data_IF_792772057619
#
_entry.id   IF_792772057619
#
_cell.length_a   1.000
_cell.length_b   1.000
_cell.length_c   1.000
_cell.angle_alpha   90.00
_cell.angle_beta   90.00
_cell.angle_gamma   90.00
#
_symmetry.space_group_name_H-M   'P 1'
#
loop_
_entity.id
_entity.type
_entity.pdbx_description
1 polymer ?
#
# COMPACT_ATOMS: atom_id res chain seq x y z
N UNK A 1 12.72 19.97 -2.43
CA UNK A 1 11.87 21.33 -2.04
C UNK A 1 10.62 20.24 -1.74
N UNK A 2 9.69 20.63 -1.23
CA UNK A 2 8.27 19.75 -0.83
C UNK A 2 7.04 20.85 -1.77
N UNK A 3 6.50 20.78 -2.98
CA UNK A 3 5.72 21.79 -3.19
C UNK A 3 4.16 21.26 -3.56
N UNK A 4 3.80 20.39 -2.54
CA UNK A 4 2.41 19.76 -2.30
C UNK A 4 2.59 18.87 -1.54
N UNK A 5 1.63 18.98 -0.40
CA UNK A 5 1.39 17.37 0.35
C UNK A 5 1.25 16.35 -0.81
N UNK A 6 1.78 15.04 0.09
CA UNK A 6 1.48 13.90 -0.72
C UNK A 6 2.65 13.45 -2.39
N UNK A 7 3.27 14.35 -2.47
CA UNK A 7 4.17 14.49 -3.71
C UNK A 7 5.24 13.64 -3.28
N UNK A 8 6.59 13.44 -2.37
CA UNK A 8 7.09 12.32 -2.35
C UNK A 8 6.00 10.76 -2.33
N UNK A 9 5.23 10.62 -1.84
CA UNK A 9 4.38 9.60 -2.56
C UNK A 9 3.89 9.12 -3.54
N UNK A 10 3.13 10.16 -4.44
CA UNK A 10 3.72 10.10 -5.64
C UNK A 10 4.25 10.04 -6.33
N UNK A 11 5.61 10.72 -6.59
CA UNK A 11 6.36 10.13 -7.01
C UNK A 11 7.23 8.84 -6.96
N UNK A 12 7.05 8.86 -5.40
CA UNK A 12 7.61 7.42 -5.03
C UNK A 12 6.80 6.06 -6.34
N UNK A 13 5.43 6.01 -6.07
CA UNK A 13 4.54 5.18 -6.61
C UNK A 13 4.43 5.60 -7.75
N UNK A 14 4.94 6.51 -8.34
CA UNK A 14 5.21 6.78 -9.80
C UNK A 14 6.95 6.17 -10.06
N UNK A 15 7.85 6.16 -9.54
CA UNK A 15 9.20 5.41 -9.71
C UNK A 15 8.91 3.73 -9.51
N UNK A 16 7.79 3.25 -8.61
CA UNK A 16 7.34 1.70 -8.67
C UNK A 16 6.47 1.51 -9.20
N UNK A 17 5.99 2.19 -10.45
CA UNK A 17 5.23 1.68 -11.51
C UNK A 17 5.67 0.86 -12.31
N UNK A 18 7.03 1.11 -12.75
CA UNK A 18 7.78 -0.26 -13.79
C UNK A 18 8.65 -1.28 -13.02
N UNK A 19 8.47 -0.98 -11.28
CA UNK A 19 9.44 -2.00 -10.91
C UNK A 19 8.93 -3.87 -10.49
N UNK A 20 9.87 -4.65 -10.35
CA UNK A 20 9.33 -5.72 -9.81
C UNK A 20 9.69 -5.85 -8.57
N UNK A 21 9.14 -6.70 -7.75
CA UNK A 21 9.23 -6.92 -6.24
C UNK A 21 10.83 -8.07 -5.95
N UNK A 22 12.15 -7.47 -6.30
CA UNK A 22 13.22 -8.01 -6.68
C UNK A 22 13.41 -8.13 -4.92
N UNK A 23 13.27 -7.60 -4.13
CA UNK A 23 14.10 -8.10 -2.50
C UNK A 23 12.66 -9.22 -2.29
N UNK A 24 11.63 -9.51 -2.33
CA UNK A 24 10.53 -10.39 -2.33
C UNK A 24 9.99 -10.46 -0.39
N UNK A 25 10.86 -9.36 -0.13
CA UNK A 25 10.80 -9.89 1.51
C UNK A 25 9.46 -9.64 1.97
N UNK A 26 9.29 -11.00 3.15
CA UNK A 26 8.48 -11.21 4.07
C UNK A 26 7.63 -10.30 5.17
N UNK A 27 6.90 -9.26 5.41
CA UNK A 27 6.64 -8.59 6.56
C UNK A 27 6.93 -9.72 7.90
N UNK A 28 7.89 -8.29 8.61
CA UNK A 28 7.69 -9.12 9.73
C UNK A 28 6.93 -8.53 10.61
N UNK A 29 5.61 -8.48 11.15
CA UNK A 29 4.97 -8.36 12.44
C UNK A 29 5.30 -9.19 13.65
N UNK A 30 5.48 -8.03 14.57
CA UNK A 30 5.69 -7.95 16.35
C UNK A 30 4.15 -7.83 16.72
N UNK A 31 3.47 -8.22 17.34
CA UNK A 31 2.30 -7.65 18.44
C UNK A 31 1.50 -6.53 17.62
N UNK A 32 0.93 -6.75 16.17
CA UNK A 32 0.12 -6.35 15.17
C UNK A 32 1.17 -4.94 14.84
N UNK A 33 2.29 -4.88 14.94
CA UNK A 33 3.09 -3.68 14.36
C UNK A 33 3.99 -4.21 13.45
N UNK A 34 3.56 -3.78 12.20
CA UNK A 34 4.88 -3.95 10.83
C UNK A 34 6.43 -3.34 11.07
N UNK A 35 7.02 -3.94 11.00
CA UNK A 35 8.42 -3.76 11.40
C UNK A 35 8.88 -3.05 9.91
N UNK A 36 8.90 -1.91 9.97
CA UNK A 36 9.54 -0.96 8.78
C UNK A 36 10.71 -0.60 8.58
N UNK A 37 11.69 -0.87 10.26
CA UNK A 37 13.24 -1.09 9.92
C UNK A 37 13.41 -1.80 9.66
N UNK A 38 13.80 -3.08 8.97
CA UNK A 38 14.12 -4.04 8.70
C UNK A 38 13.63 -3.91 7.33
N UNK A 39 12.65 -3.44 6.24
CA UNK A 39 12.83 -2.71 5.62
C UNK A 39 13.31 -1.57 4.62
N UNK A 40 13.64 -0.76 5.68
CA UNK A 40 14.72 0.41 5.73
C UNK A 40 15.61 0.13 5.09
N UNK A 41 16.62 -1.24 5.96
CA UNK A 41 17.70 -1.71 6.07
C UNK A 41 18.07 -2.35 4.93
N UNK A 42 17.57 -3.24 4.19
CA UNK A 42 17.37 -3.82 3.40
C UNK A 42 17.66 -3.41 1.92
N UNK A 43 16.59 -1.95 2.23
CA UNK A 43 16.24 -1.44 0.64
C UNK A 43 17.56 -0.42 0.72
N UNK A 44 18.09 -0.11 1.85
CA UNK A 44 19.71 0.59 1.94
C UNK A 44 20.52 -0.12 1.74
N UNK A 45 20.56 -1.51 2.31
CA UNK A 45 22.02 -2.41 1.35
C UNK A 45 22.01 -2.77 0.40
N UNK A 46 20.92 -2.19 -0.42
CA UNK A 46 20.18 -3.16 -1.56
C UNK A 46 20.57 -1.75 -2.75
N UNK A 47 20.43 -0.99 -2.49
CA UNK A 47 20.57 0.75 -3.30
C UNK A 47 21.31 0.98 -4.19
N UNK A 48 22.47 0.25 -4.08
CA UNK A 48 23.82 0.24 -5.44
C UNK A 48 23.38 -0.85 -6.43
N UNK A 49 22.69 -1.49 -5.90
CA UNK A 49 23.22 -3.09 -6.31
C UNK A 49 21.58 -3.10 -7.32
N UNK A 50 20.87 -2.84 -7.03
CA UNK A 50 19.20 -2.96 -7.55
C UNK A 50 18.70 -1.78 -8.22
N UNK A 51 17.89 -1.56 -9.36
CA UNK A 51 17.25 -0.26 -9.59
C UNK A 51 16.86 0.69 -8.61
N UNK A 52 16.30 2.11 -8.90
CA UNK A 52 15.51 2.66 -7.71
C UNK A 52 14.41 2.00 -7.62
N UNK A 53 13.50 2.11 -8.83
CA UNK A 53 12.08 1.29 -9.15
C UNK A 53 11.97 0.25 -8.22
N UNK A 54 12.44 -0.69 -8.93
CA UNK A 54 12.59 -1.99 -8.05
C UNK A 54 12.56 -2.09 -6.47
N UNK A 55 13.60 -1.07 -6.20
CA UNK A 55 13.66 -0.90 -4.73
C UNK A 55 12.08 -0.41 -4.13
N UNK A 56 11.90 0.83 -4.75
CA UNK A 56 10.61 1.06 -4.51
C UNK A 56 9.20 0.08 -4.96
N UNK A 57 9.25 -0.85 -5.68
CA UNK A 57 8.08 -1.30 -5.84
C UNK A 57 8.52 -2.46 -4.37
N UNK A 58 9.39 -3.11 -4.67
CA UNK A 58 9.75 -4.23 -3.24
C UNK A 58 9.00 -3.33 -1.71
N UNK A 59 9.86 -1.84 -1.59
CA UNK A 59 8.88 -1.32 -0.54
C UNK A 59 7.51 -1.11 -0.58
N UNK A 60 7.13 -0.61 -1.77
CA UNK A 60 5.23 -1.14 -1.77
C UNK A 60 4.83 -2.60 -1.58
N UNK A 61 5.44 -3.12 -2.06
CA UNK A 61 5.54 -5.19 -1.79
C UNK A 61 5.30 -5.43 -0.63
N UNK A 62 5.83 -5.34 0.25
CA UNK A 62 6.36 -5.44 1.86
C UNK A 62 5.10 -4.69 2.43
N UNK A 63 4.86 -3.44 2.53
CA UNK A 63 4.16 -2.59 3.04
C UNK A 63 2.51 -3.20 3.08
N UNK A 64 2.38 -2.90 1.51
CA UNK A 64 0.88 -3.88 1.62
C UNK A 64 0.70 -5.27 1.52
N UNK A 65 1.32 -6.61 1.74
CA UNK A 65 1.47 -7.75 2.21
C UNK A 65 1.35 -7.36 4.00
N UNK A 66 1.98 -6.90 4.55
CA UNK A 66 1.85 -6.87 5.76
C UNK A 66 0.94 -6.02 6.51
N UNK A 67 0.20 -4.94 5.85
CA UNK A 67 -0.96 -4.19 6.05
C UNK A 67 -2.41 -5.37 5.40
N UNK A 68 -2.20 -6.37 4.67
CA UNK A 68 -3.21 -7.17 4.60
C UNK A 68 -3.09 -8.10 5.52
N UNK A 69 -2.27 -9.07 5.78
CA UNK A 69 -1.70 -9.99 7.07
C UNK A 69 -2.18 -9.80 8.00
N UNK A 70 -2.19 -8.36 8.37
CA UNK A 70 -2.49 -7.67 9.89
C UNK A 70 -4.03 -7.65 9.84
N UNK A 71 -4.97 -7.01 9.03
CA UNK A 71 -6.41 -6.86 8.62
C UNK A 71 -6.70 -7.90 8.63
N UNK A 72 -6.00 -9.06 7.86
CA UNK A 72 -6.75 -10.40 7.73
C UNK A 72 -7.04 -10.97 8.88
N UNK A 73 -5.95 -10.99 9.87
CA UNK A 73 -5.68 -11.76 11.16
C UNK A 73 -6.64 -10.84 12.07
N UNK A 74 -7.06 -9.78 12.67
CA UNK A 74 -7.71 -8.68 12.96
C UNK A 74 -9.63 -9.26 12.26
N UNK A 75 -9.30 -9.60 10.89
CA UNK A 75 -10.96 -9.66 10.31
C UNK A 75 -11.43 -11.32 11.07
N UNK A 76 -10.53 -12.32 10.72
CA UNK A 76 -10.26 -13.42 11.24
C UNK A 76 -10.86 -13.66 13.17
N UNK A 77 -10.25 -13.22 13.11
CA UNK A 77 -10.31 -12.98 15.00
C UNK A 77 -11.48 -12.76 15.56
N UNK A 78 -11.92 -11.74 14.42
CA UNK A 78 -13.79 -11.24 15.29
C UNK A 78 -14.82 -11.45 14.25
N UNK A 79 -14.71 -12.65 13.58
CA UNK A 79 -15.00 -13.27 12.50
C UNK A 79 -15.80 -12.49 11.24
N UNK A 80 -15.32 -11.30 11.14
CA UNK A 80 -15.88 -10.77 9.74
C UNK A 80 -15.14 -11.21 8.60
N UNK A 81 -15.88 -10.96 7.23
CA UNK A 81 -15.44 -11.41 5.94
C UNK A 81 -15.22 -10.29 5.37
N UNK A 82 -14.59 -9.44 5.96
CA UNK A 82 -14.62 -8.00 4.90
C UNK A 82 -13.55 -7.39 5.17
N UNK A 83 -12.52 -6.75 4.72
CA UNK A 83 -11.72 -5.65 4.76
C UNK A 83 -11.61 -4.58 4.32
N UNK A 84 -11.82 -3.51 4.71
CA UNK A 84 -12.12 -2.34 3.80
C UNK A 84 -10.75 -1.47 3.81
N UNK A 85 -10.35 -0.91 2.50
CA UNK A 85 -9.26 -0.33 2.14
C UNK A 85 -9.68 1.46 1.98
N UNK A 86 -9.12 2.22 2.31
CA UNK A 86 -9.42 3.86 2.18
C UNK A 86 -8.65 5.14 2.81
N UNK A 87 -8.42 5.98 2.71
CA UNK A 87 -7.89 6.85 2.85
C UNK A 87 -6.88 7.39 1.98
N UNK A 88 -6.01 8.30 2.21
CA UNK A 88 -4.68 8.77 0.84
C UNK A 88 -4.38 7.73 0.09
N UNK A 89 -4.00 7.13 0.89
CA UNK A 89 -2.85 5.74 0.64
C UNK A 89 -3.83 4.24 -0.59
N UNK A 90 -4.98 5.04 -0.07
CA UNK A 90 -6.20 3.66 -0.99
C UNK A 90 -5.55 4.19 -3.03
N UNK A 91 -5.44 4.94 -2.84
CA UNK A 91 -5.66 5.95 -4.35
C UNK A 91 -4.23 5.51 -5.11
N UNK A 92 -3.05 4.45 -3.80
CA UNK A 92 -1.83 3.83 -4.51
C UNK A 92 -2.06 2.53 -5.60
N UNK A 93 -2.18 2.35 -6.70
CA UNK A 93 -2.63 1.27 -7.81
C UNK A 93 -1.75 0.03 -7.03
N UNK A 94 -0.38 0.15 -6.50
CA UNK A 94 0.20 -0.71 -6.02
C UNK A 94 0.10 -1.59 -5.03
N UNK A 95 -0.81 -1.01 -3.69
CA UNK A 95 -1.35 -1.12 -2.24
C UNK A 95 -2.32 -1.62 -3.01
N UNK A 96 -3.10 -1.09 -3.47
CA UNK A 96 -4.91 -1.76 -3.75
C UNK A 96 -4.64 -3.19 -4.43
N UNK A 97 -3.50 -3.15 -5.72
CA UNK A 97 -3.94 -4.69 -5.70
C UNK A 97 -3.57 -5.71 -5.49
N UNK A 98 -1.97 -5.45 -4.36
CA UNK A 98 -1.55 -6.35 -3.56
C UNK A 98 -2.68 -6.68 -2.41
N UNK A 99 -2.72 -5.98 -2.05
CA UNK A 99 -3.83 -5.72 -0.72
C UNK A 99 -5.32 -6.87 -0.89
N UNK A 100 -5.51 -6.31 -1.85
CA UNK A 100 -6.89 -7.43 -2.63
C UNK A 100 -6.63 -8.52 -2.99
N UNK A 101 -5.13 -9.03 -3.79
CA UNK A 101 -5.01 -10.42 -3.94
C UNK A 101 -4.70 -10.85 -2.74
N UNK A 102 -4.09 -10.45 -1.71
CA UNK A 102 -3.73 -11.23 -0.36
C UNK A 102 -5.04 -11.24 -0.13
N UNK A 103 -5.90 -10.47 0.43
CA UNK A 103 -6.88 -10.61 1.25
C UNK A 103 -7.86 -11.47 0.25
N UNK A 104 -8.35 -11.52 -0.66
CA UNK A 104 -9.31 -12.24 -1.60
C UNK A 104 -8.14 -14.22 -1.50
N UNK A 105 -7.62 -14.16 -1.55
CA UNK A 105 -6.53 -15.52 -1.38
C UNK A 105 -6.69 -15.72 0.08
N UNK A 106 -7.10 -15.39 0.84
CA UNK A 106 -7.31 -15.31 2.61
C UNK A 106 -9.14 -15.52 2.57
N UNK A 107 -9.91 -15.67 1.63
CA UNK A 107 -11.30 -15.79 1.74
C UNK A 107 -12.13 -14.57 2.44
N UNK A 108 -11.17 -13.70 2.02
CA UNK A 108 -11.96 -12.46 2.81
C UNK A 108 -12.21 -11.57 1.42
N UNK A 109 -13.46 -10.98 1.41
CA UNK A 109 -14.29 -9.60 0.14
C UNK A 109 -13.24 -8.26 0.78
N UNK A 110 -12.60 -7.96 -0.09
CA UNK A 110 -11.81 -6.70 -0.40
C UNK A 110 -12.54 -5.62 -0.66
N UNK A 111 -12.55 -4.40 0.04
CA UNK A 111 -13.53 -3.28 -0.73
C UNK A 111 -12.23 -2.37 -0.51
N UNK A 112 -12.67 -1.44 -1.53
CA UNK A 112 -11.88 -0.30 -1.85
C UNK A 112 -13.08 0.89 -2.55
N UNK A 113 -12.73 2.29 -1.38
CA UNK A 113 -13.87 3.47 -1.90
C UNK A 113 -12.72 3.63 -3.31
N UNK A 114 -14.27 3.87 -4.20
CA UNK A 114 -14.37 3.91 -5.63
C UNK A 114 -13.50 5.29 -6.04
N UNK A 115 -12.35 5.57 -5.58
CA UNK A 115 -11.33 6.57 -6.43
C UNK A 115 -10.10 6.23 -7.28
N UNK A 116 -10.22 5.01 -7.69
CA UNK A 116 -9.23 4.21 -8.73
C UNK A 116 -9.52 3.12 -9.83
N UNK A 117 -10.08 4.26 -10.87
CA UNK A 117 -10.47 3.50 -12.23
C UNK A 117 -9.61 2.75 -12.67
N UNK A 118 -9.82 1.63 -13.08
CA UNK A 118 -8.93 0.91 -13.47
C UNK A 118 -8.41 1.41 -15.18
N UNK A 119 -7.70 1.75 -15.15
CA UNK A 119 -6.71 1.99 -16.32
C UNK A 119 -7.14 3.50 -17.15
N UNK A 120 -6.67 4.21 -16.88
CA UNK A 120 -5.93 5.35 -17.77
C UNK A 120 -4.71 6.25 -17.43
N UNK A 121 -3.65 6.45 -17.89
CA UNK A 121 -2.36 7.44 -17.55
C UNK A 121 -2.91 8.86 -16.78
N UNK A 122 -2.57 9.39 -15.20
CA UNK A 122 -2.66 10.34 -15.24
C UNK A 122 -3.80 11.02 -14.74
N UNK A 123 -2.94 11.90 -13.47
CA UNK A 123 -4.03 12.64 -12.42
C UNK A 123 -4.85 11.92 -11.43
N UNK A 124 -3.75 11.30 -10.02
CA UNK A 124 -4.90 10.91 -9.18
C UNK A 124 -4.88 12.57 -8.50
N UNK A 125 -6.14 12.93 -8.87
CA UNK A 125 -6.84 13.92 -7.63
C UNK A 125 -6.89 13.49 -6.38
N UNK A 126 -5.49 13.74 -5.82
CA UNK A 126 -5.83 13.90 -4.16
C UNK A 126 -5.96 15.32 -3.83
N UNK A 127 -7.01 15.60 -4.54
CA UNK A 127 -7.87 16.84 -3.79
C UNK A 127 -9.11 16.92 -4.15
N UNK A 128 -9.88 16.16 -3.21
CA UNK A 128 -11.39 15.95 -3.19
C UNK A 128 -11.85 14.71 -2.04
N UNK A 129 -11.40 15.47 -1.00
CA UNK A 129 -12.71 14.71 0.08
C UNK A 129 -12.93 15.20 1.69
N UNK A 130 -12.32 16.59 1.71
CA UNK A 130 -12.73 17.01 3.26
C UNK A 130 -13.92 17.44 2.83
N UNK A 131 -15.43 17.01 2.75
CA UNK A 131 -16.22 17.53 2.89
C UNK A 131 -17.75 16.91 3.78
N UNK A 132 -18.13 17.22 5.11
CA UNK A 132 -19.34 16.55 5.46
C UNK A 132 -19.39 15.44 6.28
N UNK A 133 -18.70 15.07 7.49
CA UNK A 133 -19.55 14.23 8.84
C UNK A 133 -19.61 15.32 9.58
N UNK A 134 -20.21 16.28 9.88
CA UNK A 134 -21.02 17.00 10.91
C UNK A 134 -22.26 16.22 10.98
N UNK A 135 -22.39 14.91 12.76
CA UNK A 135 -23.78 14.84 12.90
C UNK A 135 -24.25 15.62 13.62
N UNK A 136 -25.76 16.20 13.07
CA UNK A 136 -26.39 16.86 13.74
C UNK A 136 -27.31 15.85 15.06
#
# INVERSE_FOLDING_TARGET
>A
ERTYEGEPAMKLEAAAMKGKDVLRLKPIIESDTLNTTELVLEIFENREKCAIHDLAFSAHSYLAKGLAELAIEKALENGLKTVGFSGGVACNEIFVKIMRETVEAAGLKFLVHEMVPPGDGGLSFGQAFAAGFSPS
#
